data_IF_406781497619
#
_entry.id   IF_406781497619
#
_cell.length_a   1.000
_cell.length_b   1.000
_cell.length_c   1.000
_cell.angle_alpha   90.00
_cell.angle_beta   90.00
_cell.angle_gamma   90.00
#
_symmetry.space_group_name_H-M   'P 1'
#
loop_
_entity.id
_entity.type
_entity.pdbx_description
1 polymer ?
#
# COMPACT_ATOMS: atom_id res chain seq x y z
N UNK A 1 43.92 -52.57 1.11
CA UNK A 1 42.58 -52.77 2.67
C UNK A 1 42.43 -51.11 3.39
N UNK A 2 43.65 -50.89 3.57
CA UNK A 2 43.67 -49.26 4.70
C UNK A 2 43.09 -48.21 3.12
N UNK A 3 43.55 -48.08 2.01
CA UNK A 3 42.82 -47.24 1.38
C UNK A 3 41.35 -47.05 0.57
N UNK A 4 40.65 -48.45 0.86
CA UNK A 4 39.24 -48.36 0.67
C UNK A 4 38.57 -47.93 2.50
N UNK A 5 39.12 -47.91 3.34
CA UNK A 5 38.47 -47.24 4.43
C UNK A 5 38.40 -46.22 4.71
N UNK A 6 39.84 -45.29 4.65
CA UNK A 6 39.45 -44.09 3.81
C UNK A 6 38.74 -43.07 2.79
N UNK A 7 38.83 -43.94 1.90
CA UNK A 7 37.68 -43.30 1.08
C UNK A 7 36.16 -43.70 1.23
N UNK A 8 36.00 -44.43 2.01
CA UNK A 8 34.68 -44.23 2.77
C UNK A 8 34.44 -43.75 4.04
N UNK A 9 35.43 -43.10 5.06
CA UNK A 9 35.34 -41.88 5.59
C UNK A 9 35.21 -40.68 5.39
N UNK A 10 35.73 -40.38 4.01
CA UNK A 10 35.33 -38.88 2.99
C UNK A 10 34.33 -39.23 2.94
N UNK A 11 34.00 -40.01 1.96
CA UNK A 11 32.46 -40.24 1.09
C UNK A 11 31.08 -39.90 2.53
N UNK A 12 31.01 -40.32 3.58
CA UNK A 12 30.17 -40.65 4.36
C UNK A 12 30.54 -39.01 5.34
N UNK A 13 31.70 -38.38 5.87
CA UNK A 13 31.78 -36.86 5.84
C UNK A 13 31.27 -35.86 5.13
N UNK A 14 31.13 -36.44 3.66
CA UNK A 14 30.76 -35.27 2.69
C UNK A 14 29.15 -34.96 3.08
N UNK A 15 28.17 -36.41 2.96
CA UNK A 15 26.94 -36.48 3.11
C UNK A 15 26.70 -35.95 4.33
N UNK A 16 27.50 -36.24 5.56
CA UNK A 16 26.92 -35.46 6.38
C UNK A 16 27.06 -33.98 6.55
N UNK A 17 27.93 -33.87 5.78
CA UNK A 17 28.02 -32.12 5.52
C UNK A 17 27.07 -31.19 4.59
N UNK A 18 26.75 -32.04 3.83
CA UNK A 18 25.32 -31.77 2.38
C UNK A 18 24.42 -32.03 3.54
N UNK A 19 23.93 -32.79 4.38
CA UNK A 19 22.89 -33.14 5.10
C UNK A 19 22.75 -31.46 6.41
N UNK A 20 23.79 -30.99 6.69
CA UNK A 20 23.64 -30.34 7.59
C UNK A 20 23.64 -28.83 6.79
N UNK A 21 24.03 -28.97 5.47
CA UNK A 21 23.76 -27.81 4.59
C UNK A 21 22.76 -27.70 4.25
N UNK A 22 21.85 -28.86 4.00
CA UNK A 22 20.46 -28.92 3.16
C UNK A 22 19.14 -28.17 4.67
N UNK A 23 19.62 -28.74 5.81
CA UNK A 23 18.60 -28.43 7.27
C UNK A 23 19.13 -27.27 7.37
N UNK A 24 20.50 -26.30 7.27
CA UNK A 24 20.18 -24.84 7.68
C UNK A 24 19.40 -24.05 6.08
N UNK A 25 19.94 -24.78 5.20
CA UNK A 25 19.37 -23.93 3.94
C UNK A 25 17.59 -23.99 4.16
N UNK A 26 17.07 -25.14 4.21
CA UNK A 26 15.34 -24.70 4.86
C UNK A 26 15.18 -24.06 6.19
N UNK A 27 15.77 -23.99 7.27
CA UNK A 27 15.69 -23.20 8.04
C UNK A 27 15.88 -21.24 7.65
N UNK A 28 16.63 -21.33 6.72
CA UNK A 28 16.82 -20.21 6.48
C UNK A 28 15.43 -19.66 5.38
N UNK A 29 15.06 -20.65 4.72
CA UNK A 29 13.90 -20.19 3.59
C UNK A 29 12.68 -20.30 4.62
N UNK A 30 12.84 -21.16 5.99
CA UNK A 30 10.88 -21.04 6.78
C UNK A 30 11.20 -20.03 7.45
N UNK A 31 12.54 -18.81 7.83
CA UNK A 31 12.38 -17.95 8.56
C UNK A 31 12.35 -17.13 7.64
N UNK A 32 13.00 -16.86 6.30
CA UNK A 32 12.56 -15.58 5.56
C UNK A 32 11.18 -15.64 4.97
N UNK A 33 9.96 -16.66 4.80
CA UNK A 33 9.16 -16.79 4.45
C UNK A 33 7.96 -16.33 5.82
N UNK A 34 8.56 -16.73 7.28
CA UNK A 34 8.50 -16.40 8.43
C UNK A 34 8.16 -14.82 8.31
N UNK A 35 9.26 -14.09 7.94
CA UNK A 35 10.06 -12.35 7.93
C UNK A 35 8.81 -11.77 6.93
N UNK A 36 8.49 -12.28 5.68
CA UNK A 36 7.91 -11.97 4.37
C UNK A 36 6.29 -12.04 4.98
N UNK A 37 5.89 -13.10 5.23
CA UNK A 37 4.04 -13.20 6.07
C UNK A 37 4.12 -12.19 7.20
N UNK A 38 4.57 -11.65 7.91
CA UNK A 38 5.02 -10.49 9.14
C UNK A 38 4.32 -9.28 8.67
N UNK A 39 5.61 -9.39 7.42
CA UNK A 39 5.99 -7.99 6.92
C UNK A 39 4.66 -7.18 5.83
N UNK A 40 4.30 -8.45 5.05
CA UNK A 40 3.11 -8.31 4.44
C UNK A 40 1.62 -8.09 5.24
N UNK A 41 1.41 -8.94 5.91
CA UNK A 41 0.24 -8.84 7.38
C UNK A 41 0.10 -7.19 7.38
N UNK A 42 1.42 -6.90 8.62
CA UNK A 42 1.29 -5.39 9.01
C UNK A 42 1.47 -4.63 8.05
N UNK A 43 1.68 -4.89 6.66
CA UNK A 43 1.57 -3.94 5.61
C UNK A 43 0.40 -3.47 5.58
N UNK A 44 -0.50 -4.72 5.08
CA UNK A 44 -2.34 -4.95 5.01
C UNK A 44 -3.07 -4.28 6.36
N UNK A 45 -2.45 -4.30 7.57
CA UNK A 45 -2.94 -3.59 8.96
C UNK A 45 -3.09 -2.60 8.21
N UNK A 46 -1.43 -1.33 8.16
CA UNK A 46 -1.16 -0.28 8.04
C UNK A 46 -2.16 0.91 7.23
N UNK A 47 -2.36 -0.53 5.69
CA UNK A 47 -3.19 0.57 4.55
C UNK A 47 -4.65 0.54 5.24
N UNK A 48 -5.30 -0.66 5.72
CA UNK A 48 -6.46 -0.73 6.23
C UNK A 48 -6.45 0.72 7.38
N UNK A 49 -5.53 0.44 8.18
CA UNK A 49 -5.82 1.90 9.41
C UNK A 49 -5.79 3.15 8.65
N UNK A 50 -4.81 3.93 7.78
CA UNK A 50 -5.05 4.66 6.96
C UNK A 50 -6.14 5.09 5.96
N UNK A 51 -7.16 3.79 5.57
CA UNK A 51 -8.27 4.10 5.36
C UNK A 51 -9.54 4.37 5.91
N UNK A 52 -9.12 4.03 7.03
CA UNK A 52 -9.93 3.95 8.15
C UNK A 52 -9.76 5.69 8.97
N UNK A 53 -8.65 6.00 8.57
CA UNK A 53 -8.26 7.56 8.81
C UNK A 53 -9.37 8.43 8.25
N UNK A 54 -8.66 8.03 6.53
CA UNK A 54 -9.33 9.08 5.81
C UNK A 54 -10.71 9.19 5.59
N UNK A 55 -11.38 7.90 5.99
CA UNK A 55 -12.75 7.77 6.32
C UNK A 55 -13.53 8.80 7.38
N UNK A 56 -12.70 8.97 8.49
CA UNK A 56 -13.28 9.65 9.23
C UNK A 56 -12.78 11.26 9.31
N UNK A 57 -11.56 11.28 8.45
CA UNK A 57 -11.84 12.81 8.11
C UNK A 57 -12.43 13.29 7.09
N UNK A 58 -12.97 12.37 5.92
CA UNK A 58 -14.24 12.84 5.07
C UNK A 58 -15.91 12.87 6.00
N UNK A 59 -15.85 11.98 7.30
CA UNK A 59 -17.05 11.87 7.92
C UNK A 59 -16.75 13.33 8.55
N UNK A 60 -16.07 13.96 8.82
CA UNK A 60 -15.80 15.31 9.60
C UNK A 60 -15.92 16.25 8.57
N UNK A 61 -15.73 16.46 7.56
CA UNK A 61 -16.02 16.93 6.31
C UNK A 61 -17.68 17.53 6.07
N UNK A 62 -18.14 16.28 6.62
CA UNK A 62 -19.66 16.49 6.43
C UNK A 62 -20.64 16.86 6.88
N UNK A 63 -19.92 17.28 8.38
CA UNK A 63 -20.57 17.74 9.51
C UNK A 63 -21.13 19.21 9.08
N UNK A 64 -22.01 19.56 10.11
CA UNK A 64 -22.62 21.38 9.89
C UNK A 64 -21.54 22.27 9.97
N UNK A 65 -21.56 22.84 8.90
CA UNK A 65 -21.01 24.39 9.83
C UNK A 65 -21.04 25.03 10.63
N UNK A 66 -22.29 24.98 11.59
CA UNK A 66 -22.41 25.02 12.89
C UNK A 66 -21.63 24.38 13.91
N UNK A 67 -21.08 23.13 13.75
CA UNK A 67 -20.66 22.46 14.85
C UNK A 67 -19.07 22.66 14.85
N UNK A 68 -18.42 22.66 13.80
CA UNK A 68 -17.12 22.71 13.06
C UNK A 68 -16.17 23.94 12.49
N UNK A 69 -16.88 24.53 12.19
CA UNK A 69 -16.59 25.76 11.63
C UNK A 69 -16.19 25.77 9.75
N UNK A 70 -15.83 26.60 9.17
CA UNK A 70 -15.41 26.89 7.62
C UNK A 70 -14.30 25.72 7.31
N UNK A 71 -14.61 24.74 6.62
CA UNK A 71 -13.98 23.51 6.28
C UNK A 71 -13.13 24.15 4.68
N UNK A 72 -13.67 25.22 3.96
CA UNK A 72 -12.97 25.52 2.88
C UNK A 72 -11.12 25.15 2.79
N UNK A 73 -10.70 25.32 3.49
CA UNK A 73 -8.68 25.33 3.66
C UNK A 73 -8.46 23.98 3.48
N UNK A 74 -9.87 22.89 5.12
CA UNK A 74 -9.28 21.79 4.90
C UNK A 74 -9.51 21.05 4.01
N UNK A 75 -10.96 21.09 2.74
CA UNK A 75 -11.14 20.71 1.64
C UNK A 75 -9.71 21.06 0.32
N UNK A 76 -9.62 22.05 0.56
CA UNK A 76 -8.13 22.40 -0.26
C UNK A 76 -6.78 22.05 -0.36
N UNK A 77 -6.81 21.39 1.46
CA UNK A 77 -5.45 20.65 1.80
C UNK A 77 -5.49 19.03 1.44
N UNK A 78 -7.04 18.67 2.33
CA UNK A 78 -7.18 17.07 1.40
C UNK A 78 -7.33 16.78 0.22
N UNK A 79 -7.82 18.05 -1.01
CA UNK A 79 -7.73 17.26 -2.50
C UNK A 79 -6.74 17.56 -2.81
N UNK A 80 -5.30 18.36 -2.45
CA UNK A 80 -4.15 18.39 -3.06
C UNK A 80 -3.29 17.08 -2.06
N UNK A 81 -3.61 16.61 -1.29
CA UNK A 81 -2.48 16.09 -0.56
C UNK A 81 -3.42 14.20 -0.91
N UNK A 82 -4.63 14.40 -0.66
CA UNK A 82 -5.06 13.07 -1.16
C UNK A 82 -5.78 12.38 -2.71
N UNK A 83 -6.14 13.52 -2.94
CA UNK A 83 -6.96 12.91 -4.20
C UNK A 83 -6.22 12.07 -4.95
N UNK A 84 -5.17 12.26 -5.70
CA UNK A 84 -4.30 11.59 -6.73
C UNK A 84 -3.74 10.22 -5.46
N UNK A 85 -2.89 10.25 -4.59
CA UNK A 85 -2.83 9.32 -4.35
C UNK A 85 -4.04 8.07 -3.38
N UNK A 86 -4.93 8.55 -3.25
CA UNK A 86 -6.17 7.42 -3.66
C UNK A 86 -6.85 7.00 -4.80
N UNK A 87 -6.78 7.95 -5.86
CA UNK A 87 -6.77 7.23 -7.29
C UNK A 87 -6.10 6.06 -7.55
N UNK A 88 -4.54 6.34 -7.24
CA UNK A 88 -3.61 5.51 -7.46
C UNK A 88 -3.59 4.45 -6.91
N UNK A 89 -3.67 4.72 -5.44
CA UNK A 89 -3.92 3.52 -4.85
C UNK A 89 -5.00 2.72 -4.96
N UNK A 90 -6.18 3.35 -5.69
CA UNK A 90 -7.46 2.37 -5.99
C UNK A 90 -7.37 1.40 -7.22
N UNK A 91 -6.15 1.71 -8.10
CA UNK A 91 -5.78 1.32 -9.32
C UNK A 91 -4.93 0.38 -9.07
N UNK A 92 -4.12 0.27 -8.23
CA UNK A 92 -3.03 0.07 -8.09
C UNK A 92 -3.36 -1.47 -7.16
N UNK A 93 -4.36 -1.45 -6.43
CA UNK A 93 -5.25 -2.46 -4.94
C UNK A 93 -5.80 -3.46 -6.06
N UNK A 94 -6.01 -4.78 -5.76
CA UNK A 94 -6.34 -6.31 -6.74
C UNK A 94 -7.91 -5.46 -6.17
N UNK A 95 -8.35 -5.93 -7.26
CA UNK A 95 -9.91 -5.54 -7.29
C UNK A 95 -10.80 -6.42 -6.62
N UNK A 96 -10.22 -7.26 -5.76
CA UNK A 96 -10.77 -8.91 -4.95
C UNK A 96 -10.63 -8.26 -3.73
N UNK A 97 -9.45 -7.13 -3.52
CA UNK A 97 -9.25 -6.21 -2.01
C UNK A 97 -10.37 -5.59 -1.29
N UNK A 98 -10.48 -5.84 -0.46
CA UNK A 98 -12.50 -5.69 0.14
C UNK A 98 -11.98 -4.00 0.36
N UNK A 99 -10.77 -3.09 0.66
CA UNK A 99 -10.44 -2.09 0.39
C UNK A 99 -10.53 -0.83 -0.88
N UNK A 100 -10.38 -1.62 -1.69
CA UNK A 100 -10.35 -1.12 -2.80
C UNK A 100 -11.83 -0.08 -2.96
N UNK A 101 -13.14 -0.77 -3.05
CA UNK A 101 -14.44 -0.07 -2.36
C UNK A 101 -14.14 1.09 -2.22
N UNK A 102 -13.71 0.83 -0.46
CA UNK A 102 -13.68 2.11 0.45
C UNK A 102 -12.57 3.38 -0.32
N UNK A 103 -11.60 3.01 -0.90
CA UNK A 103 -10.68 3.93 -1.80
C UNK A 103 -11.31 4.33 -2.89
N UNK A 104 -12.29 3.78 -3.57
CA UNK A 104 -13.49 4.28 -5.01
C UNK A 104 -14.18 5.38 -3.57
N UNK A 105 -14.78 4.71 -2.69
CA UNK A 105 -16.02 5.64 -1.66
C UNK A 105 -14.92 7.24 -1.29
N UNK A 106 -13.74 6.66 -0.79
CA UNK A 106 -12.92 7.80 -0.53
C UNK A 106 -12.58 8.77 -1.08
N UNK A 107 -12.43 8.65 -3.02
CA UNK A 107 -12.22 9.49 -4.06
C UNK A 107 -13.61 10.20 -4.32
N UNK A 108 -14.70 9.64 -4.18
CA UNK A 108 -15.71 9.84 -4.44
C UNK A 108 -16.23 11.26 -3.40
N UNK A 109 -16.27 10.74 -1.83
CA UNK A 109 -16.36 11.73 -0.94
C UNK A 109 -15.50 13.10 -1.03
N UNK A 110 -14.24 13.30 -1.10
CA UNK A 110 -13.03 14.51 -1.57
C UNK A 110 -14.05 15.07 -2.96
N UNK A 111 -14.34 14.12 -3.86
CA UNK A 111 -14.53 15.31 -4.98
C UNK A 111 -15.82 15.86 -5.06
N UNK A 112 -16.87 15.25 -3.82
CA UNK A 112 -18.50 15.86 -3.38
C UNK A 112 -17.79 17.13 -2.42
N UNK A 113 -16.93 17.17 -1.69
CA UNK A 113 -16.39 18.50 -0.65
C UNK A 113 -16.24 19.23 -1.50
N UNK A 114 -15.95 19.29 -2.45
CA UNK A 114 -15.23 20.26 -3.88
C UNK A 114 -15.84 21.25 -4.08
N UNK A 115 -15.62 22.23 -4.47
CA UNK A 115 -16.79 23.24 -4.67
C UNK A 115 -15.75 24.17 -5.99
N UNK A 116 -16.67 24.93 -6.90
CA UNK A 116 -15.74 25.97 -8.13
C UNK A 116 -14.79 26.06 -7.92
N UNK A 117 -14.44 26.69 -6.43
CA UNK A 117 -13.36 26.70 -6.42
C UNK A 117 -12.41 25.91 -5.90
N UNK A 118 -12.26 25.03 -5.59
CA UNK A 118 -11.61 24.30 -5.27
C UNK A 118 -10.96 23.72 -6.70
N UNK A 119 -12.23 22.93 -7.75
CA UNK A 119 -11.89 22.66 -8.67
C UNK A 119 -10.91 23.42 -9.80
N UNK A 120 -10.74 24.73 -9.63
CA UNK A 120 -10.44 25.31 -10.37
C UNK A 120 -8.66 26.00 -9.73
N UNK A 121 -8.90 25.67 -8.57
CA UNK A 121 -6.88 25.85 -8.04
C UNK A 121 -6.42 24.44 -8.32
N UNK A 122 -7.79 23.23 -8.14
CA UNK A 122 -7.02 21.77 -7.98
C UNK A 122 -6.40 21.55 -9.85
N UNK A 123 -7.03 22.44 -10.76
CA UNK A 123 -6.85 22.15 -12.43
C UNK A 123 -5.64 23.05 -12.18
N UNK A 124 -5.52 24.14 -11.94
CA UNK A 124 -4.74 25.58 -11.93
C UNK A 124 -3.18 24.81 -11.00
N UNK A 125 -3.04 23.65 -10.58
CA UNK A 125 -2.04 23.26 -9.78
C UNK A 125 -1.18 22.41 -10.57
N UNK A 126 -1.50 21.95 -11.45
CA UNK A 126 -0.80 21.09 -12.98
C UNK A 126 0.01 21.71 -13.54
N UNK A 127 1.23 21.48 -13.56
CA UNK A 127 2.64 22.10 -13.85
C UNK A 127 2.45 22.20 -15.50
N UNK A 128 1.65 20.51 -16.08
CA UNK A 128 1.46 20.85 -17.76
C UNK A 128 -0.08 20.55 -17.92
N UNK A 129 -0.37 20.33 -19.43
CA UNK A 129 -1.31 19.97 -19.36
C UNK A 129 -1.21 18.58 -19.59
N UNK A 130 -0.21 18.04 -20.01
CA UNK A 130 0.00 16.45 -20.02
C UNK A 130 -0.47 16.02 -18.67
N UNK A 131 0.05 16.53 -17.44
CA UNK A 131 -0.19 16.33 -15.91
C UNK A 131 -1.44 16.64 -15.57
N UNK A 132 -2.26 17.10 -16.22
CA UNK A 132 -3.93 17.04 -16.33
C UNK A 132 -3.96 16.34 -16.51
N UNK A 133 -4.06 15.77 -18.53
CA UNK A 133 -4.84 14.70 -18.77
C UNK A 133 -4.00 13.53 -18.20
N UNK A 134 -2.86 13.18 -17.82
CA UNK A 134 -2.51 12.08 -17.15
C UNK A 134 -3.77 11.76 -15.73
N UNK A 135 -3.67 12.73 -15.14
CA UNK A 135 -4.59 12.83 -14.11
C UNK A 135 -6.14 12.38 -14.32
N UNK A 136 -6.65 13.08 -15.64
CA UNK A 136 -8.26 12.90 -15.91
C UNK A 136 -8.10 11.53 -16.59
N UNK A 137 -6.94 10.83 -16.78
CA UNK A 137 -7.31 9.25 -17.28
C UNK A 137 -7.00 8.18 -16.10
N UNK A 138 -6.25 8.80 -15.07
CA UNK A 138 -6.64 8.24 -14.07
C UNK A 138 -8.03 7.64 -13.24
N UNK A 139 -8.67 8.65 -14.04
CA UNK A 139 -10.21 8.83 -13.42
C UNK A 139 -10.90 8.00 -14.07
N UNK A 140 -10.49 7.98 -15.56
CA UNK A 140 -11.82 7.41 -16.35
C UNK A 140 -11.62 5.69 -16.51
#
# INVERSE_FOLDING_TARGET
>A
MMMMKHKKGDFMFDIRQQEKNLIKAAKVLGESKSQLHTRETTAKTKVAECVNIMNNMLELLFHSVEDIGPIDNDVREIMQILLRTVIQSSIAMDRDNPLVGNLVAIMLGIFRSMNAGHYRAYVQSFLTSYDLLDFLTEIL
#
